data_IF_464463015728
#
_entry.id   IF_464463015728
#
_cell.length_a   1.000
_cell.length_b   1.000
_cell.length_c   1.000
_cell.angle_alpha   90.00
_cell.angle_beta   90.00
_cell.angle_gamma   90.00
#
_symmetry.space_group_name_H-M   'P 1'
#
loop_
_entity.id
_entity.type
_entity.pdbx_description
1 polymer ?
#
# COMPACT_ATOMS: atom_id res chain seq x y z
N UNK A 1 -13.40 -2.28 -2.29
CA UNK A 1 -12.24 -2.98 -2.86
C UNK A 1 -10.64 -2.15 -3.50
N UNK A 2 -10.81 -1.01 -4.04
CA UNK A 2 -9.52 -0.26 -4.08
C UNK A 2 -8.75 -0.14 -2.50
N UNK A 3 -9.39 0.21 -1.66
CA UNK A 3 -8.64 0.40 -0.27
C UNK A 3 -7.53 -0.60 0.03
N UNK A 4 -8.63 -1.90 -0.21
CA UNK A 4 -7.68 -3.44 0.27
C UNK A 4 -6.58 -4.14 -1.09
N UNK A 5 -7.67 -3.56 -2.17
CA UNK A 5 -5.78 -3.61 -3.43
C UNK A 5 -4.57 -2.89 -3.28
N UNK A 6 -5.08 -1.88 -2.59
CA UNK A 6 -3.64 -0.66 -2.15
C UNK A 6 -3.04 -1.16 -0.99
N UNK A 7 -3.79 -1.99 0.33
CA UNK A 7 -3.20 -2.18 1.14
C UNK A 7 -2.55 -3.59 1.18
N UNK A 8 -2.65 -4.11 -0.14
CA UNK A 8 -2.64 -5.61 -0.38
C UNK A 8 -0.94 -5.37 -1.34
N UNK A 9 -1.17 -4.44 -2.16
CA UNK A 9 0.32 -3.89 -3.47
C UNK A 9 1.22 -3.09 -2.20
N UNK A 10 0.73 -2.15 -1.41
CA UNK A 10 1.72 -2.05 -0.27
C UNK A 10 2.55 -2.90 0.49
N UNK A 11 2.03 -4.23 0.77
CA UNK A 11 3.10 -4.81 1.47
C UNK A 11 2.73 -6.07 0.45
N UNK A 12 2.75 -6.59 -0.64
CA UNK A 12 3.05 -7.74 -1.77
C UNK A 12 3.66 -7.54 -2.94
N UNK A 13 3.28 -5.89 -3.43
CA UNK A 13 3.63 -5.53 -4.65
C UNK A 13 4.94 -5.14 -5.44
N UNK A 14 5.50 -5.16 -6.37
CA UNK A 14 6.75 -5.47 -7.17
C UNK A 14 7.27 -4.65 -6.46
N UNK A 15 7.48 -3.27 -6.42
CA UNK A 15 8.72 -2.50 -5.79
C UNK A 15 8.74 -2.87 -4.11
N UNK A 16 7.82 -3.35 -3.68
CA UNK A 16 7.84 -3.90 -1.73
C UNK A 16 8.65 -5.21 -2.02
N UNK A 17 8.41 -6.17 -2.77
CA UNK A 17 8.66 -7.05 -2.71
C UNK A 17 10.89 -6.86 -3.51
N UNK A 18 11.05 -5.89 -4.22
CA UNK A 18 12.05 -5.64 -4.72
C UNK A 18 12.61 -5.17 -3.36
N UNK A 19 12.46 -3.85 -2.83
CA UNK A 19 13.46 -3.22 -1.31
C UNK A 19 13.59 -4.41 -0.40
N UNK A 20 12.52 -5.39 -0.13
CA UNK A 20 12.53 -6.46 0.69
C UNK A 20 13.65 -7.81 0.11
N UNK A 21 13.94 -7.92 -0.92
CA UNK A 21 14.97 -8.89 -1.60
C UNK A 21 16.06 -7.87 -1.53
N UNK A 22 16.23 -7.03 -1.91
CA UNK A 22 17.38 -6.03 -1.42
C UNK A 22 17.92 -6.45 0.12
N UNK A 23 16.94 -5.70 0.67
CA UNK A 23 17.42 -6.02 2.11
C UNK A 23 17.65 -7.58 2.74
N UNK A 24 17.38 -8.50 2.51
CA UNK A 24 17.84 -9.96 2.44
C UNK A 24 19.43 -9.80 1.69
N UNK A 25 19.76 -8.92 0.97
CA UNK A 25 21.04 -9.53 0.40
C UNK A 25 21.18 -9.96 -0.47
N UNK A 26 19.81 -10.25 -1.67
CA UNK A 26 19.78 -10.89 -2.66
C UNK A 26 20.82 -10.09 -3.87
N UNK A 27 22.06 -10.48 -4.12
CA UNK A 27 22.67 -9.53 -5.01
C UNK A 27 22.64 -9.94 -6.69
N UNK A 28 22.10 -9.14 -7.74
CA UNK A 28 22.14 -9.56 -8.89
C UNK A 28 23.85 -10.07 -9.87
N UNK A 29 23.07 -10.80 -10.81
CA UNK A 29 24.42 -11.29 -11.54
C UNK A 29 24.70 -10.11 -12.89
N UNK A 30 25.89 -9.29 -12.50
CA UNK A 30 26.51 -8.38 -13.44
C UNK A 30 27.25 -8.62 -14.28
N UNK A 31 27.96 -10.07 -14.04
CA UNK A 31 29.28 -10.12 -14.70
C UNK A 31 29.07 -10.94 -15.94
N UNK A 32 29.64 -10.90 -17.16
CA UNK A 32 29.79 -11.53 -18.19
C UNK A 32 30.23 -13.15 -17.88
N UNK A 33 29.84 -13.78 -19.13
CA UNK A 33 30.47 -15.51 -18.72
C UNK A 33 31.99 -15.87 -18.96
N UNK A 34 32.26 -14.37 -19.62
CA UNK A 34 33.67 -14.38 -19.85
C UNK A 34 34.64 -14.07 -19.24
N UNK A 35 34.00 -12.88 -18.34
CA UNK A 35 34.67 -12.12 -17.12
C UNK A 35 35.13 -13.37 -16.33
N UNK A 36 33.80 -14.62 -15.81
CA UNK A 36 33.51 -14.91 -15.08
C UNK A 36 34.70 -15.94 -14.85
N UNK A 37 34.63 -16.73 -16.38
CA UNK A 37 36.12 -17.57 -16.85
C UNK A 37 37.25 -17.12 -16.33
N UNK A 38 37.72 -16.07 -16.89
CA UNK A 38 38.99 -14.94 -16.92
C UNK A 38 39.15 -15.14 -15.35
N UNK A 39 38.28 -14.61 -14.62
CA UNK A 39 38.34 -14.93 -13.10
C UNK A 39 38.64 -16.06 -12.22
N UNK A 40 37.91 -17.33 -13.10
CA UNK A 40 38.24 -18.49 -12.33
C UNK A 40 36.96 -18.79 -11.22
N UNK A 41 36.04 -17.92 -11.45
CA UNK A 41 35.39 -17.72 -10.08
C UNK A 41 34.67 -19.55 -9.78
N UNK A 42 34.52 -19.19 -8.52
CA UNK A 42 33.89 -20.33 -8.08
C UNK A 42 32.86 -20.93 -7.89
N UNK A 43 32.16 -22.16 -8.75
CA UNK A 43 30.84 -22.31 -8.91
C UNK A 43 29.57 -22.00 -7.95
N UNK A 44 29.75 -22.13 -6.28
CA UNK A 44 28.66 -21.44 -5.37
C UNK A 44 28.61 -20.12 -6.04
N UNK A 45 29.58 -19.45 -6.27
CA UNK A 45 29.77 -18.29 -6.30
C UNK A 45 28.75 -17.84 -8.09
N UNK A 46 28.69 -18.99 -8.81
CA UNK A 46 27.79 -18.55 -10.00
C UNK A 46 26.21 -18.60 -9.59
N UNK A 47 26.23 -19.63 -8.74
CA UNK A 47 24.56 -20.13 -8.57
C UNK A 47 23.93 -18.89 -7.53
N UNK A 48 24.63 -18.99 -6.40
CA UNK A 48 24.03 -17.91 -5.49
C UNK A 48 23.58 -16.52 -5.89
N UNK A 49 23.44 -15.98 -7.00
CA UNK A 49 23.60 -14.43 -7.56
C UNK A 49 21.86 -14.46 -8.48
N UNK A 50 21.22 -13.16 -8.46
CA UNK A 50 20.22 -13.40 -8.72
C UNK A 50 20.39 -13.19 -10.81
N UNK A 51 19.88 -13.92 -11.37
CA UNK A 51 19.88 -14.41 -12.77
C UNK A 51 18.84 -13.57 -13.22
N UNK A 52 18.41 -12.76 -14.31
CA UNK A 52 17.65 -12.44 -15.11
C UNK A 52 18.42 -11.58 -16.37
N UNK A 53 19.06 -11.01 -16.33
CA UNK A 53 19.73 -10.26 -17.64
C UNK A 53 20.12 -11.28 -18.55
N UNK A 54 20.29 -10.72 -19.88
CA UNK A 54 21.01 -11.78 -20.92
C UNK A 54 22.13 -11.20 -21.25
N UNK A 55 23.11 -12.28 -21.34
CA UNK A 55 24.47 -11.95 -21.45
C UNK A 55 25.03 -10.68 -22.24
N UNK A 56 24.15 -10.65 -23.56
CA UNK A 56 24.58 -10.02 -24.66
C UNK A 56 24.11 -8.29 -23.78
N UNK A 57 23.24 -8.12 -22.99
CA UNK A 57 22.98 -6.57 -22.30
C UNK A 57 23.84 -6.86 -21.34
N UNK A 58 24.85 -7.49 -20.62
CA UNK A 58 25.86 -7.33 -19.66
C UNK A 58 27.24 -6.79 -20.00
N UNK A 59 27.36 -7.17 -21.84
CA UNK A 59 28.37 -6.94 -22.44
C UNK A 59 27.99 -5.11 -22.73
N UNK A 60 27.25 -4.80 -22.69
CA UNK A 60 26.56 -3.46 -23.40
C UNK A 60 27.27 -2.43 -22.55
N UNK A 61 28.72 -1.66 -22.74
CA UNK A 61 29.22 -0.28 -22.28
C UNK A 61 27.77 0.65 -21.92
N UNK A 62 26.87 0.86 -20.78
CA UNK A 62 26.60 1.89 -20.40
C UNK A 62 26.83 2.83 -20.15
N UNK A 63 26.71 4.30 -20.76
CA UNK A 63 26.76 5.34 -20.96
C UNK A 63 26.09 6.12 -19.74
N UNK A 64 26.98 7.02 -18.56
CA UNK A 64 26.11 7.77 -17.79
C UNK A 64 24.98 8.49 -18.10
N UNK A 65 24.20 8.13 -17.58
CA UNK A 65 22.66 9.78 -18.40
C UNK A 65 22.13 8.95 -19.54
N UNK A 66 22.44 8.01 -20.02
CA UNK A 66 21.38 7.33 -21.17
C UNK A 66 20.60 5.81 -21.08
N UNK A 67 19.32 6.21 -20.80
CA UNK A 67 18.51 4.84 -20.23
C UNK A 67 17.71 4.84 -21.63
N UNK A 68 17.70 3.41 -21.95
CA UNK A 68 17.26 2.64 -22.84
C UNK A 68 15.50 2.41 -22.51
N UNK A 69 14.96 3.29 -22.39
CA UNK A 69 13.35 3.00 -22.26
C UNK A 69 13.40 1.99 -23.37
N UNK A 70 13.70 0.94 -22.96
CA UNK A 70 12.78 -0.19 -23.61
C UNK A 70 11.11 -0.28 -23.84
N UNK A 71 10.94 -0.37 -25.24
CA UNK A 71 9.43 -0.22 -25.57
C UNK A 71 8.64 -0.76 -24.53
N UNK A 72 8.59 -0.06 -23.96
CA UNK A 72 7.39 -0.66 -22.70
C UNK A 72 6.52 0.67 -21.96
N UNK A 73 5.21 -0.04 -22.41
CA UNK A 73 4.29 1.00 -21.70
C UNK A 73 4.12 1.46 -20.61
N UNK A 74 3.79 2.71 -20.21
CA UNK A 74 3.68 3.95 -18.85
C UNK A 74 2.56 2.45 -18.27
N UNK A 75 3.60 2.35 -17.29
CA UNK A 75 3.06 1.30 -15.74
C UNK A 75 3.48 -0.31 -15.84
N UNK A 76 4.72 -0.58 -16.72
CA UNK A 76 5.67 -1.78 -16.61
C UNK A 76 6.74 -1.24 -15.86
N UNK A 77 6.41 -2.34 -14.69
CA UNK A 77 7.65 -2.37 -13.30
C UNK A 77 9.43 -2.31 -14.04
N UNK A 78 10.50 -2.29 -13.52
CA UNK A 78 11.85 -2.55 -14.00
C UNK A 78 11.86 -3.85 -14.14
N UNK A 79 12.52 -4.27 -14.95
CA UNK A 79 12.77 -6.20 -14.81
C UNK A 79 13.54 -6.48 -13.66
N UNK A 80 14.65 -5.86 -13.31
CA UNK A 80 15.01 -5.62 -12.36
C UNK A 80 14.01 -5.96 -10.73
N UNK A 81 13.15 -4.89 -10.99
CA UNK A 81 11.93 -5.15 -9.55
C UNK A 81 11.20 -6.44 -9.85
N UNK A 82 10.89 -7.06 -10.68
CA UNK A 82 10.39 -7.84 -11.30
C UNK A 82 10.94 -9.64 -11.20
N UNK A 83 12.58 -9.38 -11.44
CA UNK A 83 13.07 -10.61 -11.11
C UNK A 83 13.19 -10.85 -9.31
N UNK A 84 13.12 -9.42 -8.59
CA UNK A 84 13.67 -9.96 -7.63
C UNK A 84 12.79 -9.88 -7.11
N UNK A 85 11.39 -9.28 -7.12
CA UNK A 85 10.21 -9.73 -6.69
C UNK A 85 9.96 -11.17 -7.04
N UNK A 86 10.14 -11.79 -8.33
CA UNK A 86 10.13 -13.23 -8.49
C UNK A 86 11.36 -14.30 -6.99
N UNK A 87 11.92 -13.74 -7.08
CA UNK A 87 13.20 -14.67 -5.91
C UNK A 87 12.54 -14.40 -4.75
N UNK A 88 11.71 -13.16 -4.43
CA UNK A 88 11.46 -13.61 -3.17
C UNK A 88 9.98 -14.49 -2.90
N UNK A 89 9.31 -14.57 -4.49
CA UNK A 89 8.05 -15.38 -4.02
C UNK A 89 8.56 -16.77 -4.50
N UNK A 90 9.79 -17.07 -4.75
CA UNK A 90 10.30 -18.44 -4.80
C UNK A 90 10.80 -18.91 -3.59
N UNK A 91 11.56 -17.82 -3.07
CA UNK A 91 12.27 -18.15 -1.76
C UNK A 91 11.03 -18.98 -1.07
N UNK A 92 9.91 -17.75 -1.01
CA UNK A 92 8.76 -18.46 -0.12
C UNK A 92 8.06 -19.68 -0.71
N UNK A 93 7.94 -20.45 -1.81
CA UNK A 93 7.33 -21.16 -2.48
C UNK A 93 8.23 -22.16 -1.82
N UNK A 94 9.37 -22.80 -2.18
CA UNK A 94 10.81 -23.40 -1.81
C UNK A 94 10.64 -23.59 -0.05
N UNK A 95 9.96 -22.61 0.70
CA UNK A 95 9.94 -22.67 1.93
C UNK A 95 8.72 -23.87 2.20
N UNK A 96 7.34 -23.60 1.61
CA UNK A 96 6.62 -23.98 1.58
C UNK A 96 6.20 -25.34 1.53
N UNK A 97 7.59 -25.83 0.14
CA UNK A 97 7.38 -27.25 -0.39
C UNK A 97 8.30 -27.93 0.59
N UNK A 98 9.15 -27.18 1.38
CA UNK A 98 9.93 -28.11 2.32
C UNK A 98 9.10 -28.51 3.56
N UNK A 99 8.94 -27.09 4.47
CA UNK A 99 8.28 -27.12 5.59
C UNK A 99 6.86 -27.07 6.06
N UNK A 100 6.52 -26.92 4.85
CA UNK A 100 4.86 -26.73 4.82
C UNK A 100 4.14 -25.27 5.48
N UNK A 101 2.95 -25.27 5.55
CA UNK A 101 2.35 -24.07 5.54
C UNK A 101 2.70 -23.35 6.84
N UNK A 102 2.57 -23.72 7.84
CA UNK A 102 2.44 -23.09 9.05
C UNK A 102 3.92 -22.22 9.35
N UNK A 103 5.01 -22.84 9.24
CA UNK A 103 6.15 -22.26 8.94
C UNK A 103 6.27 -21.40 7.82
N UNK A 104 5.25 -21.42 7.12
CA UNK A 104 5.23 -20.00 6.10
C UNK A 104 4.89 -18.93 6.18
N UNK A 105 3.18 -18.88 7.08
CA UNK A 105 2.49 -18.30 7.70
C UNK A 105 3.33 -17.43 8.92
N UNK A 106 4.09 -18.31 9.20
CA UNK A 106 4.84 -17.29 10.41
C UNK A 106 5.98 -16.74 9.83
N UNK A 107 6.35 -17.19 8.72
CA UNK A 107 8.06 -16.58 8.14
C UNK A 107 7.14 -15.40 7.22
N UNK A 108 5.97 -15.77 6.70
CA UNK A 108 5.36 -14.10 6.30
C UNK A 108 4.90 -13.03 7.11
N UNK A 109 4.65 -13.54 8.44
CA UNK A 109 3.94 -12.65 9.40
C UNK A 109 4.86 -12.02 9.85
N UNK A 110 6.42 -12.48 9.64
CA UNK A 110 7.57 -11.83 10.66
C UNK A 110 8.53 -10.48 9.22
N UNK A 111 8.23 -11.54 8.02
CA UNK A 111 9.29 -10.70 7.23
C UNK A 111 7.99 -9.45 6.36
N UNK A 112 7.03 -10.01 6.30
CA UNK A 112 5.99 -9.69 4.59
C UNK A 112 5.00 -8.43 5.87
N UNK A 113 4.50 -9.30 6.89
CA UNK A 113 3.07 -8.19 7.41
C UNK A 113 3.41 -7.42 8.82
N UNK A 114 5.09 -7.62 8.76
CA UNK A 114 5.58 -6.97 10.45
C UNK A 114 5.53 -5.43 10.12
N UNK A 115 5.25 -5.18 8.69
CA UNK A 115 5.67 -3.96 8.26
C UNK A 115 4.41 -2.91 8.82
N UNK A 116 4.37 -1.87 9.02
CA UNK A 116 3.44 -0.90 9.55
C UNK A 116 2.74 -0.01 8.15
N UNK A 117 1.73 0.00 8.09
CA UNK A 117 1.31 0.78 6.46
C UNK A 117 -0.13 1.29 7.63
N UNK A 118 0.20 2.97 7.09
CA UNK A 118 -0.70 3.60 7.82
C UNK A 118 -2.23 3.97 6.68
N UNK A 119 -2.93 2.95 7.44
CA UNK A 119 -4.42 2.28 6.68
C UNK A 119 -5.28 3.67 6.36
N UNK A 120 -5.46 4.76 7.36
CA UNK A 120 -5.79 5.73 7.70
C UNK A 120 -5.61 6.69 6.91
N UNK A 121 -4.29 6.60 5.92
CA UNK A 121 -4.19 7.67 4.51
C UNK A 121 -4.32 6.59 3.34
N UNK A 122 -5.13 5.63 3.51
CA UNK A 122 -5.48 5.21 1.50
C UNK A 122 -6.66 5.34 1.50
N UNK A 123 -7.64 6.10 2.80
CA UNK A 123 -8.83 6.44 2.17
C UNK A 123 -9.43 7.53 1.40
N UNK A 124 -9.90 7.64 0.55
CA UNK A 124 -10.30 8.49 -0.28
C UNK A 124 -11.71 8.22 -0.74
N UNK A 125 -12.48 9.56 0.25
CA UNK A 125 -13.85 9.68 0.11
C UNK A 125 -14.39 10.39 -1.16
N UNK A 126 -14.88 10.34 -1.97
CA UNK A 126 -15.73 11.20 -2.90
C UNK A 126 -17.25 12.35 -2.35
N UNK A 127 -17.71 11.49 -1.40
CA UNK A 127 -19.12 11.64 -1.49
C UNK A 127 -19.62 11.63 0.15
N UNK A 128 -18.67 11.74 0.61
CA UNK A 128 -18.29 11.31 2.36
C UNK A 128 -20.20 11.25 3.14
N UNK A 129 -20.50 12.13 3.06
CA UNK A 129 -22.40 12.50 3.60
C UNK A 129 -23.22 11.32 2.79
N UNK A 130 -22.92 11.65 2.14
CA UNK A 130 -24.30 10.90 0.90
C UNK A 130 -23.78 9.10 1.09
N UNK A 131 -22.71 8.90 1.58
CA UNK A 131 -22.00 7.41 1.84
C UNK A 131 -22.26 7.18 3.52
N UNK A 132 -22.24 7.92 4.48
CA UNK A 132 -22.89 7.90 5.69
C UNK A 132 -24.32 7.49 6.27
N UNK A 133 -25.12 8.83 5.24
CA UNK A 133 -26.40 8.09 5.10
C UNK A 133 -27.09 6.52 4.79
N UNK A 134 -26.21 5.97 3.60
CA UNK A 134 -26.59 4.78 2.97
C UNK A 134 -26.03 3.95 3.98
N UNK A 135 -24.84 4.48 4.69
CA UNK A 135 -24.08 3.22 6.06
C UNK A 135 -25.35 3.33 7.00
N UNK A 136 -26.03 3.93 7.39
CA UNK A 136 -26.93 4.12 8.37
C UNK A 136 -28.14 3.56 8.15
N UNK A 137 -28.18 3.78 7.03
CA UNK A 137 -30.06 2.76 6.61
C UNK A 137 -29.42 1.42 6.49
N UNK A 138 -28.28 0.43 6.11
CA UNK A 138 -28.02 0.10 5.44
C UNK A 138 -27.92 -1.07 6.90
N UNK A 139 -26.88 0.00 8.45
CA UNK A 139 -26.77 -0.96 9.64
C UNK A 139 -28.36 -0.67 10.32
N UNK A 140 -29.13 -0.04 9.57
CA UNK A 140 -30.76 -0.68 10.07
C UNK A 140 -30.70 0.66 11.46
N UNK A 141 -29.92 2.13 11.72
CA UNK A 141 -30.41 2.97 12.38
C UNK A 141 -31.83 3.75 11.92
N UNK A 142 -32.84 3.92 12.88
CA UNK A 142 -33.90 4.48 12.75
C UNK A 142 -34.01 5.25 13.02
N UNK A 143 -32.98 6.53 13.37
CA UNK A 143 -32.88 7.51 13.56
C UNK A 143 -32.69 8.99 12.71
N UNK A 144 -32.62 9.85 11.96
CA UNK A 144 -32.10 10.84 11.24
C UNK A 144 -30.99 11.13 11.71
N UNK A 145 -29.71 10.85 11.04
CA UNK A 145 -28.38 11.63 11.15
C UNK A 145 -28.63 13.09 10.64
N UNK A 146 -28.27 14.07 11.57
CA UNK A 146 -27.75 15.36 11.95
C UNK A 146 -26.68 15.67 12.21
N UNK A 147 -25.84 16.82 11.26
CA UNK A 147 -24.77 17.50 11.38
C UNK A 147 -24.95 18.34 12.21
N UNK A 148 -24.46 18.78 13.27
CA UNK A 148 -24.72 20.02 14.20
C UNK A 148 -23.13 20.73 14.83
N UNK A 149 -23.50 22.26 14.39
CA UNK A 149 -21.96 22.91 14.84
C UNK A 149 -22.18 22.76 16.31
N UNK A 150 -20.64 22.23 17.61
CA UNK A 150 -20.88 21.81 18.39
C UNK A 150 -19.92 23.54 19.08
N UNK A 151 -19.41 23.92 18.47
CA UNK A 151 -18.62 24.87 18.93
C UNK A 151 -17.88 25.96 17.99
N UNK A 152 -17.74 27.08 18.18
CA UNK A 152 -17.03 28.30 16.58
C UNK A 152 -16.04 29.12 17.49
N UNK A 153 -14.81 29.25 16.61
CA UNK A 153 -14.21 30.82 17.68
C UNK A 153 -13.67 31.34 16.19
N UNK A 154 -13.87 32.62 16.34
CA UNK A 154 -12.96 33.20 15.22
C UNK A 154 -13.67 33.50 13.97
N UNK A 155 -15.09 33.45 14.02
CA UNK A 155 -15.65 33.07 12.84
C UNK A 155 -15.62 34.49 11.94
N UNK A 156 -15.22 35.57 11.93
CA UNK A 156 -14.57 36.73 11.08
C UNK A 156 -13.13 36.78 11.66
N UNK A 157 -12.07 36.04 11.26
CA UNK A 157 -10.90 35.94 11.87
C UNK A 157 -10.17 35.24 10.15
N UNK A 158 -9.32 35.96 10.08
CA UNK A 158 -8.38 34.71 8.80
C UNK A 158 -8.57 33.40 9.24
N UNK A 159 -8.43 32.69 10.18
CA UNK A 159 -8.39 31.83 10.65
C UNK A 159 -10.09 31.09 11.43
N UNK A 160 -11.01 30.82 11.11
CA UNK A 160 -11.92 29.99 11.91
C UNK A 160 -11.63 28.83 12.24
N UNK A 161 -12.41 28.37 13.15
CA UNK A 161 -12.73 27.29 13.69
C UNK A 161 -13.96 26.70 14.02
N UNK A 162 -14.41 25.87 13.50
CA UNK A 162 -15.77 25.41 13.21
C UNK A 162 -15.35 23.83 13.68
N UNK A 163 -15.83 23.44 15.36
CA UNK A 163 -16.01 21.97 15.68
C UNK A 163 -17.59 21.70 15.48
N UNK A 164 -17.67 20.63 14.69
CA UNK A 164 -19.22 19.90 13.71
C UNK A 164 -18.74 18.43 14.36
N UNK A 165 -20.02 17.97 14.86
CA UNK A 165 -20.27 16.63 15.55
C UNK A 165 -21.67 16.20 14.59
N UNK A 166 -21.08 14.72 14.38
CA UNK A 166 -22.44 14.10 13.79
C UNK A 166 -23.29 13.34 14.16
N UNK A 167 -24.03 13.65 14.70
CA UNK A 167 -25.72 12.90 15.31
C UNK A 167 -26.37 11.62 15.03
N UNK A 168 -26.89 10.65 15.45
CA UNK A 168 -27.70 9.57 15.20
C UNK A 168 -28.35 10.09 16.24
N UNK A 169 -29.61 10.59 16.15
CA UNK A 169 -31.05 11.27 17.24
C UNK A 169 -29.74 11.83 18.59
N UNK A 170 -29.59 11.57 19.42
CA UNK A 170 -28.52 11.82 20.49
C UNK A 170 -27.37 11.29 20.75
N UNK A 171 -27.18 10.47 20.17
CA UNK A 171 -25.22 9.88 19.99
C UNK A 171 -24.78 10.72 19.03
N UNK A 172 -23.43 10.47 19.63
CA UNK A 172 -22.72 11.43 18.49
C UNK A 172 -21.69 10.05 18.01
N UNK A 173 -21.49 10.11 16.62
CA UNK A 173 -21.32 9.19 16.36
C UNK A 173 -19.40 9.95 15.71
N UNK A 174 -19.03 11.10 15.41
CA UNK A 174 -17.50 11.39 14.93
C UNK A 174 -17.48 13.14 15.34
N UNK A 175 -16.94 13.64 15.31
CA UNK A 175 -16.72 15.02 15.30
C UNK A 175 -14.97 15.51 15.08
N UNK A 176 -15.00 16.58 14.14
CA UNK A 176 -13.79 16.90 13.95
C UNK A 176 -13.85 18.46 13.82
N UNK A 177 -12.58 19.42 13.61
CA UNK A 177 -11.95 20.92 13.32
C UNK A 177 -12.29 21.22 11.72
N UNK A 178 -12.82 22.07 11.91
CA UNK A 178 -12.35 22.77 10.44
C UNK A 178 -12.15 24.16 10.11
N UNK A 179 -11.82 24.95 9.77
CA UNK A 179 -11.66 26.24 8.95
C UNK A 179 -12.47 27.01 8.16
N UNK A 180 -13.76 26.34 7.68
CA UNK A 180 -15.12 26.52 7.19
C UNK A 180 -15.80 25.82 8.39
N UNK A 181 -17.24 26.11 7.92
CA UNK A 181 -17.98 25.02 8.03
C UNK A 181 -18.85 24.07 7.18
N UNK A 182 -18.18 23.82 6.09
CA UNK A 182 -18.34 22.69 4.82
C UNK A 182 -17.49 22.24 5.17
N UNK A 183 -15.46 22.27 5.40
CA UNK A 183 -14.71 21.42 5.40
C UNK A 183 -15.09 20.85 6.74
N UNK A 184 -15.30 21.49 8.16
CA UNK A 184 -15.42 20.85 9.12
C UNK A 184 -16.53 19.95 9.23
N UNK A 185 -17.91 19.72 8.56
CA UNK A 185 -18.83 18.68 8.09
C UNK A 185 -17.78 17.16 7.56
N UNK A 186 -17.56 18.15 6.48
CA UNK A 186 -17.06 17.07 5.38
C UNK A 186 -15.95 16.07 6.41
N UNK A 187 -14.80 16.92 6.88
CA UNK A 187 -14.32 16.32 8.29
C UNK A 187 -14.91 15.04 9.42
N UNK A 188 -15.74 15.68 9.65
CA UNK A 188 -16.66 15.56 10.92
C UNK A 188 -17.13 13.64 10.44
N UNK A 189 -17.59 13.72 9.36
CA UNK A 189 -18.07 12.33 8.71
C UNK A 189 -17.01 11.64 8.09
N UNK A 190 -16.27 12.01 7.69
CA UNK A 190 -14.93 11.18 7.24
C UNK A 190 -14.45 10.56 8.62
N UNK A 191 -14.03 11.41 9.97
CA UNK A 191 -13.34 11.01 11.41
C UNK A 191 -14.05 9.63 11.47
N UNK A 192 -15.69 9.77 11.33
CA UNK A 192 -16.26 8.66 11.99
C UNK A 192 -16.37 7.29 10.81
N UNK A 193 -16.21 7.61 9.64
CA UNK A 193 -15.61 5.94 9.01
C UNK A 193 -14.03 5.54 9.80
N UNK A 194 -13.20 6.54 10.41
CA UNK A 194 -12.38 5.55 11.11
C UNK A 194 -12.50 5.45 12.65
N UNK A 195 -13.52 5.54 13.19
CA UNK A 195 -13.66 4.85 14.67
C UNK A 195 -14.47 3.91 14.87
N UNK A 196 -15.35 3.59 14.03
CA UNK A 196 -15.94 2.44 13.87
C UNK A 196 -15.90 1.44 12.53
N UNK A 197 -15.23 0.44 13.04
CA UNK A 197 -14.23 -0.76 12.08
C UNK A 197 -15.80 -1.47 11.38
N UNK A 198 -16.34 -0.69 10.80
CA UNK A 198 -17.44 -1.17 9.91
C UNK A 198 -17.27 -2.13 8.38
N UNK A 199 -15.67 -2.48 8.05
CA UNK A 199 -15.34 -2.84 7.11
C UNK A 199 -15.56 -4.56 7.28
N UNK A 200 -16.81 -5.21 7.58
CA UNK A 200 -17.40 -6.68 7.03
C UNK A 200 -18.89 -6.78 6.43
N UNK A 201 -19.62 -5.84 5.87
CA UNK A 201 -20.22 -5.62 5.03
C UNK A 201 -19.32 -4.85 4.05
N UNK A 202 -19.29 -5.88 2.59
CA UNK A 202 -19.03 -5.71 1.60
C UNK A 202 -18.96 -4.23 0.97
N UNK A 203 -18.06 -3.34 0.28
CA UNK A 203 -18.08 -1.82 -0.34
C UNK A 203 -20.02 -1.34 -0.21
N UNK A 204 -20.22 -0.02 0.21
CA UNK A 204 -21.43 0.62 -0.06
C UNK A 204 -21.36 1.13 -1.61
N UNK A 205 -21.93 0.47 -2.37
CA UNK A 205 -22.22 0.59 -3.53
C UNK A 205 -22.95 2.17 -3.95
N UNK A 206 -22.07 2.92 -4.40
CA UNK A 206 -23.16 4.33 -5.01
C UNK A 206 -24.01 4.30 -6.05
#
# INVERSE_FOLDING_TARGET
MSVHNAAVDSLMGVDTLYEIGKSWGITVDVSSKLDKHLAEENEFLKYGKLRYMKDFEKEKIKETGVEELSSTSAGQYSREAEAYASAVRSIIGGLYTHSGEETVAKFINDHILSRKIPLDQMFQFSKPSAELVRLCDKLGFTQPISIRLIAETGRASSHPQFLTGVFVGTEKLGEAVGSSLNESKTRAVINNYKFEGIIGSGDVAI
#
